data_IF_492584095090
#
_entry.id   IF_492584095090
#
_cell.length_a   1.000
_cell.length_b   1.000
_cell.length_c   1.000
_cell.angle_alpha   90.00
_cell.angle_beta   90.00
_cell.angle_gamma   90.00
#
_symmetry.space_group_name_H-M   'P 1'
#
loop_
_entity.id
_entity.type
_entity.pdbx_description
1 polymer ?
#
# COMPACT_ATOMS: atom_id res chain seq x y z
N UNK A 1 3.37 52.55 -10.94
CA UNK A 1 4.45 52.87 -10.50
C UNK A 1 4.40 53.57 -8.56
N UNK A 2 4.51 52.43 -7.83
CA UNK A 2 4.51 52.87 -6.12
C UNK A 2 5.51 52.05 -5.53
N UNK A 3 6.45 52.26 -5.46
CA UNK A 3 7.76 52.28 -4.03
C UNK A 3 7.70 50.90 -3.16
N UNK A 4 9.04 50.65 -3.52
CA UNK A 4 9.80 49.56 -2.35
C UNK A 4 9.84 50.02 -1.05
N UNK A 5 9.33 49.41 -0.26
CA UNK A 5 9.92 49.58 1.28
C UNK A 5 11.17 48.35 1.75
N UNK A 6 12.16 48.69 1.80
CA UNK A 6 13.29 47.90 2.81
C UNK A 6 12.73 48.27 3.91
N UNK A 7 12.77 46.67 5.35
CA UNK A 7 13.30 46.90 6.51
C UNK A 7 14.21 45.99 6.21
N UNK A 8 15.35 46.82 7.22
CA UNK A 8 16.56 46.30 7.87
C UNK A 8 16.25 46.19 8.81
N UNK A 9 16.99 44.98 10.07
CA UNK A 9 16.91 45.16 11.32
C UNK A 9 16.57 43.78 12.19
N UNK A 10 17.05 43.48 13.05
CA UNK A 10 17.99 43.76 13.63
C UNK A 10 18.59 42.07 14.20
N UNK A 11 20.42 42.15 14.18
CA UNK A 11 20.41 41.45 15.05
C UNK A 11 20.43 41.49 16.52
N UNK A 12 19.78 40.34 17.31
CA UNK A 12 20.05 40.23 18.88
C UNK A 12 20.98 38.98 19.38
N UNK A 13 22.18 39.28 19.79
CA UNK A 13 22.46 38.19 20.56
C UNK A 13 21.93 38.46 21.82
N UNK A 14 21.83 37.28 22.50
CA UNK A 14 21.91 37.04 24.25
C UNK A 14 21.94 35.55 24.21
N UNK A 15 23.16 35.26 24.65
CA UNK A 15 23.70 35.46 26.17
C UNK A 15 23.18 33.98 26.68
N UNK A 16 24.16 33.10 26.91
CA UNK A 16 24.24 31.80 27.73
C UNK A 16 23.35 31.99 28.98
N UNK A 17 22.75 30.87 29.46
CA UNK A 17 22.09 30.25 29.93
C UNK A 17 22.59 28.79 30.16
N UNK A 18 23.62 28.87 31.16
CA UNK A 18 24.06 27.13 31.31
C UNK A 18 23.38 26.72 32.46
N UNK A 19 22.23 25.68 32.29
CA UNK A 19 21.76 24.89 32.92
C UNK A 19 22.30 23.60 33.32
N UNK A 20 23.03 23.51 34.67
CA UNK A 20 23.65 22.06 34.94
C UNK A 20 22.45 21.23 35.13
N UNK A 21 22.18 20.45 34.44
CA UNK A 21 21.34 19.09 33.97
C UNK A 21 22.02 18.07 34.49
N UNK A 22 22.00 17.97 36.02
CA UNK A 22 21.78 16.80 36.84
C UNK A 22 20.95 15.53 35.81
N UNK A 23 20.97 14.73 34.65
CA UNK A 23 20.33 14.10 34.50
C UNK A 23 21.18 12.86 35.47
N UNK A 24 19.63 12.79 36.35
CA UNK A 24 19.59 11.06 36.62
C UNK A 24 19.31 10.29 35.54
N UNK A 25 20.45 9.54 35.45
CA UNK A 25 20.66 8.23 34.23
C UNK A 25 19.36 7.35 34.46
N UNK A 26 17.93 7.94 34.33
CA UNK A 26 17.13 7.06 33.93
C UNK A 26 17.26 5.70 32.99
N UNK A 27 18.14 4.45 33.03
CA UNK A 27 18.15 3.62 32.79
C UNK A 27 16.51 3.18 31.86
N UNK A 28 16.16 3.41 30.99
CA UNK A 28 15.61 3.13 30.02
C UNK A 28 15.34 1.26 29.82
N UNK A 29 14.24 0.61 30.82
CA UNK A 29 14.38 -0.56 30.72
C UNK A 29 14.74 -0.73 29.08
N UNK A 30 15.04 -1.49 28.70
CA UNK A 30 14.95 -2.02 27.03
C UNK A 30 13.60 -1.85 26.57
N UNK A 31 12.77 -0.73 25.70
CA UNK A 31 11.96 -0.60 25.22
C UNK A 31 12.21 -1.18 24.34
N UNK A 32 10.85 -2.81 24.71
CA UNK A 32 10.50 -3.88 23.99
C UNK A 32 10.37 -3.26 22.46
N UNK A 33 10.96 -3.30 21.72
CA UNK A 33 11.20 -3.00 20.27
C UNK A 33 9.75 -4.44 19.53
N UNK A 34 8.44 -3.78 20.57
CA UNK A 34 6.99 -4.46 19.86
C UNK A 34 7.09 -3.96 18.24
N UNK A 35 6.48 -4.94 17.48
CA UNK A 35 6.81 -4.66 16.16
C UNK A 35 5.16 -4.78 16.25
N UNK A 36 5.17 -3.01 16.10
CA UNK A 36 3.94 -2.00 16.41
C UNK A 36 3.40 -2.28 14.93
N UNK A 37 2.17 -2.61 15.07
CA UNK A 37 1.29 -3.23 14.14
C UNK A 37 0.80 -2.85 12.85
N UNK A 38 1.05 -1.49 12.41
CA UNK A 38 0.95 -0.64 11.28
C UNK A 38 2.46 -0.58 10.96
N UNK A 39 3.89 -0.81 11.14
CA UNK A 39 4.77 -0.60 10.06
C UNK A 39 4.77 -1.88 9.79
N UNK A 40 4.45 -2.96 10.08
CA UNK A 40 4.98 -4.16 9.51
C UNK A 40 4.12 -5.15 8.46
N UNK A 41 3.16 -4.15 8.47
CA UNK A 41 2.23 -4.66 6.95
C UNK A 41 2.91 -4.70 6.40
N UNK A 42 2.60 -5.96 5.13
CA UNK A 42 3.24 -6.16 3.95
C UNK A 42 1.62 -5.61 3.03
N UNK A 43 1.54 -4.79 1.95
CA UNK A 43 0.20 -4.82 1.25
C UNK A 43 0.10 -6.20 0.62
N UNK A 44 -0.94 -6.50 0.41
CA UNK A 44 -1.74 -7.69 -0.81
C UNK A 44 -1.93 -7.33 -1.91
N UNK A 45 -0.54 -8.31 -2.59
CA UNK A 45 -0.60 -7.84 -3.81
C UNK A 45 -1.34 -8.35 -4.60
N UNK A 46 -2.13 -9.05 -4.08
CA UNK A 46 -3.32 -9.98 -5.33
C UNK A 46 -4.24 -8.91 -5.45
N UNK A 47 -5.14 -8.29 -4.36
CA UNK A 47 -5.97 -6.72 -4.62
C UNK A 47 -5.54 -6.36 -5.60
N UNK A 48 -4.13 -5.37 -5.56
CA UNK A 48 -3.63 -4.24 -6.83
C UNK A 48 -4.25 -5.69 -8.09
N UNK A 49 -3.49 -6.67 -8.19
CA UNK A 49 -3.16 -7.75 -9.25
C UNK A 49 -4.54 -7.46 -10.21
N UNK A 50 -5.79 -8.40 -9.38
CA UNK A 50 -6.94 -8.76 -9.69
C UNK A 50 -8.24 -7.95 -8.95
N UNK A 51 -8.45 -6.77 -8.79
CA UNK A 51 -9.24 -5.95 -7.60
C UNK A 51 -10.82 -7.04 -8.29
N UNK A 52 -11.55 -6.94 -7.17
CA UNK A 52 -13.00 -7.17 -7.45
C UNK A 52 -13.86 -5.93 -7.77
N UNK A 53 -13.79 -6.05 -8.91
CA UNK A 53 -14.72 -4.97 -9.40
C UNK A 53 -16.37 -5.64 -9.16
N UNK A 54 -17.24 -4.46 -8.44
CA UNK A 54 -18.96 -4.82 -8.40
C UNK A 54 -19.46 -4.84 -9.26
N UNK A 55 -20.60 -4.96 -9.69
CA UNK A 55 -21.75 -5.19 -10.50
C UNK A 55 -22.05 -3.81 -10.33
N UNK A 56 -22.17 -3.32 -11.31
CA UNK A 56 -22.62 -1.75 -11.64
C UNK A 56 -24.10 -1.98 -12.18
N UNK A 57 -25.35 -1.19 -11.44
CA UNK A 57 -26.80 -1.44 -11.98
C UNK A 57 -26.91 -0.12 -12.14
N UNK A 58 -28.70 -0.35 -12.89
CA UNK A 58 -29.38 1.60 -12.89
C UNK A 58 -28.53 2.32 -11.95
N UNK A 59 -28.98 1.88 -10.44
CA UNK A 59 -28.76 2.83 -9.41
C UNK A 59 -27.05 3.06 -8.84
N UNK A 60 -26.63 1.93 -9.34
CA UNK A 60 -25.14 1.58 -8.38
C UNK A 60 -23.79 1.95 -9.47
N UNK A 61 -22.78 2.55 -9.12
CA UNK A 61 -21.58 3.05 -10.32
C UNK A 61 -20.63 1.33 -9.99
N UNK A 62 -19.92 1.01 -11.08
CA UNK A 62 -19.03 -0.24 -10.73
C UNK A 62 -18.15 0.93 -9.50
N UNK A 63 -17.26 0.00 -9.03
CA UNK A 63 -16.70 -0.11 -7.65
C UNK A 63 -15.58 -1.23 -7.67
N UNK A 64 -14.41 -0.70 -6.60
CA UNK A 64 -13.42 -1.74 -6.82
C UNK A 64 -13.65 -1.83 -5.11
N UNK A 65 -13.77 -3.20 -4.87
CA UNK A 65 -13.59 -3.55 -2.87
C UNK A 65 -12.81 -4.74 -2.86
N UNK A 66 -11.99 -4.31 -1.88
CA UNK A 66 -10.81 -4.78 -1.16
C UNK A 66 -11.03 -6.33 -0.94
N UNK A 67 -10.21 -7.52 -1.00
CA UNK A 67 -10.58 -8.71 -0.64
C UNK A 67 -10.58 -9.00 0.62
N UNK A 68 -11.24 -9.60 1.10
CA UNK A 68 -11.56 -9.66 2.70
C UNK A 68 -10.36 -11.02 3.01
N UNK A 69 -9.80 -11.66 2.23
CA UNK A 69 -8.69 -12.26 2.46
C UNK A 69 -7.24 -11.50 2.46
N UNK A 70 -7.27 -10.52 2.44
CA UNK A 70 -5.73 -9.54 2.53
C UNK A 70 -5.60 -9.07 3.76
N UNK A 71 -6.30 -9.04 5.30
CA UNK A 71 -5.98 -9.09 6.79
C UNK A 71 -5.13 -10.22 6.60
N UNK A 72 -5.75 -11.47 6.19
CA UNK A 72 -5.16 -12.61 6.96
C UNK A 72 -3.69 -13.01 7.20
N UNK A 73 -3.71 -13.07 5.09
CA UNK A 73 -2.05 -12.79 5.19
C UNK A 73 -0.98 -11.44 5.72
N UNK A 74 -1.93 -10.65 5.53
CA UNK A 74 -1.06 -9.39 6.17
C UNK A 74 -0.24 -9.63 7.98
N UNK A 75 -1.42 -10.72 8.56
CA UNK A 75 -0.73 -11.10 10.13
C UNK A 75 0.25 -12.12 10.23
N UNK A 76 0.57 -12.64 8.63
CA UNK A 76 1.70 -13.81 8.47
C UNK A 76 2.99 -13.77 8.61
N UNK A 77 3.59 -12.21 8.21
CA UNK A 77 4.68 -11.97 8.18
C UNK A 77 4.90 -11.30 9.45
N UNK A 78 4.42 -10.54 10.27
CA UNK A 78 4.72 -10.31 11.67
C UNK A 78 5.10 -11.39 12.63
N UNK A 79 3.74 -12.29 12.40
CA UNK A 79 3.97 -13.58 13.10
C UNK A 79 5.24 -14.50 13.28
N UNK A 80 5.44 -14.51 11.58
CA UNK A 80 7.00 -14.94 11.25
C UNK A 80 7.88 -14.47 11.86
N UNK A 81 8.23 -13.28 11.91
CA UNK A 81 9.32 -12.24 12.24
C UNK A 81 9.40 -12.87 14.18
N UNK A 82 8.07 -12.69 14.27
CA UNK A 82 7.98 -12.90 16.18
C UNK A 82 8.61 -13.94 16.59
N UNK A 83 8.22 -15.62 15.42
CA UNK A 83 8.64 -16.65 15.76
C UNK A 83 9.96 -17.04 15.52
N UNK A 84 11.04 -15.70 15.38
CA UNK A 84 12.64 -16.36 14.84
C UNK A 84 13.17 -15.54 15.73
N UNK A 85 12.71 -15.27 16.87
CA UNK A 85 13.39 -14.64 18.16
C UNK A 85 14.55 -13.55 17.66
N UNK A 86 14.13 -13.00 17.35
CA UNK A 86 15.20 -12.14 16.50
C UNK A 86 16.49 -11.05 17.77
N UNK A 87 17.65 -10.84 18.02
CA UNK A 87 18.28 -10.06 18.48
C UNK A 87 17.80 -8.64 18.59
N UNK A 88 18.40 -7.71 19.47
CA UNK A 88 18.21 -6.19 19.32
C UNK A 88 18.54 -5.58 17.18
N UNK A 89 19.93 -6.21 17.40
CA UNK A 89 20.66 -5.67 15.98
C UNK A 89 19.64 -5.88 14.96
N UNK A 90 19.25 -7.43 15.18
CA UNK A 90 18.35 -7.95 14.02
C UNK A 90 16.88 -7.19 14.17
N UNK A 91 16.38 -6.40 14.87
CA UNK A 91 14.88 -6.45 14.96
C UNK A 91 15.04 -4.43 14.08
N UNK A 92 16.22 -3.89 14.59
CA UNK A 92 17.03 -2.86 13.87
C UNK A 92 16.75 -2.86 12.66
N UNK A 93 17.62 -3.51 12.62
CA UNK A 93 17.94 -3.63 10.56
C UNK A 93 16.94 -4.46 10.44
N UNK A 94 15.67 -5.12 10.34
CA UNK A 94 14.27 -5.66 10.00
C UNK A 94 13.37 -4.34 9.86
N UNK A 95 13.67 -3.33 10.94
CA UNK A 95 12.63 -2.59 10.81
C UNK A 95 13.38 -1.16 9.79
N UNK A 96 14.58 -1.04 9.49
CA UNK A 96 15.22 -0.39 8.66
C UNK A 96 14.77 -0.79 7.03
N UNK A 97 15.19 -2.11 6.82
CA UNK A 97 14.52 -3.14 5.80
C UNK A 97 12.53 -2.89 5.19
N UNK A 98 11.67 -2.71 6.63
CA UNK A 98 10.38 -2.33 6.21
C UNK A 98 10.28 -1.40 5.83
N UNK A 99 11.18 -0.14 6.57
CA UNK A 99 11.00 1.41 5.87
C UNK A 99 11.09 1.72 4.61
N UNK A 100 12.03 1.04 3.95
CA UNK A 100 13.04 0.81 2.83
C UNK A 100 12.19 0.47 1.86
N UNK A 101 11.05 -0.82 2.21
CA UNK A 101 10.01 -1.20 1.63
C UNK A 101 8.98 -0.23 1.06
N UNK A 102 8.61 0.20 2.13
CA UNK A 102 7.24 1.07 2.22
C UNK A 102 7.53 2.42 1.19
N UNK A 103 8.87 2.85 1.08
CA UNK A 103 9.47 3.48 0.43
C UNK A 103 9.18 3.34 -0.66
N UNK A 104 9.62 2.08 -1.00
CA UNK A 104 9.81 1.47 -2.96
C UNK A 104 8.44 1.27 -3.13
N UNK A 105 7.39 1.09 -2.05
CA UNK A 105 6.15 0.36 -3.20
C UNK A 105 5.38 1.61 -3.40
N UNK A 106 5.68 2.74 -1.75
CA UNK A 106 4.17 3.39 -2.10
C UNK A 106 4.57 4.49 -3.07
N UNK A 107 4.81 4.58 -4.16
CA UNK A 107 4.63 5.25 -5.80
C UNK A 107 3.47 4.64 -6.14
N UNK A 108 4.14 3.52 -6.36
CA UNK A 108 3.73 2.25 -7.29
C UNK A 108 2.53 2.09 -7.27
N UNK A 109 2.19 1.88 -5.63
CA UNK A 109 0.80 1.63 -5.28
C UNK A 109 -0.16 2.79 -5.40
N UNK A 110 0.07 3.91 -5.45
CA UNK A 110 -0.59 5.57 -5.71
C UNK A 110 -1.03 5.06 -7.08
N UNK A 111 0.05 4.47 -8.12
CA UNK A 111 0.29 5.34 -10.10
C UNK A 111 -1.10 3.86 -9.92
N UNK A 112 -0.97 2.39 -9.24
CA UNK A 112 -2.21 1.55 -9.84
C UNK A 112 -3.35 2.09 -9.34
N UNK A 113 -3.51 2.45 -8.01
CA UNK A 113 -4.91 3.37 -7.59
C UNK A 113 -5.43 4.29 -8.06
N UNK A 114 -4.73 5.40 -9.17
CA UNK A 114 -4.79 6.51 -10.11
C UNK A 114 -5.52 5.88 -11.11
N UNK A 115 -4.43 4.30 -11.88
CA UNK A 115 -5.30 3.98 -12.91
C UNK A 115 -6.51 3.13 -12.79
N UNK A 116 -6.55 2.18 -11.56
CA UNK A 116 -8.07 1.50 -11.42
C UNK A 116 -9.43 2.93 -11.28
N UNK A 117 -9.04 3.82 -10.78
CA UNK A 117 -9.87 4.89 -10.35
C UNK A 117 -9.98 5.53 -11.90
N UNK A 118 -9.00 5.97 -12.66
CA UNK A 118 -9.34 6.58 -14.03
C UNK A 118 -10.38 5.67 -15.38
N UNK A 119 -10.03 3.98 -14.78
CA UNK A 119 -10.70 2.98 -15.75
C UNK A 119 -11.76 2.75 -14.90
N UNK A 120 -12.34 2.93 -13.56
CA UNK A 120 -13.65 3.26 -13.25
C UNK A 120 -14.06 4.35 -13.52
N UNK A 121 -13.89 5.40 -13.58
CA UNK A 121 -14.52 6.47 -13.93
C UNK A 121 -14.80 6.52 -15.55
N UNK A 122 -14.09 6.31 -16.86
CA UNK A 122 -14.16 6.01 -17.73
C UNK A 122 -15.90 4.58 -17.80
N UNK A 123 -15.55 3.48 -17.59
CA UNK A 123 -16.52 2.56 -17.60
C UNK A 123 -17.80 3.16 -17.40
N UNK A 124 -18.11 3.73 -15.76
CA UNK A 124 -19.23 4.73 -15.28
C UNK A 124 -19.40 5.77 -16.12
N UNK A 125 -18.83 6.47 -16.95
CA UNK A 125 -19.69 6.97 -17.96
C UNK A 125 -20.28 6.72 -19.06
N UNK A 126 -19.99 5.38 -19.15
CA UNK A 126 -20.61 4.77 -20.28
C UNK A 126 -21.73 4.23 -19.65
N UNK A 127 -21.49 3.50 -18.53
CA UNK A 127 -23.25 3.03 -17.73
C UNK A 127 -24.02 3.92 -17.58
N UNK A 128 -23.75 5.38 -17.56
CA UNK A 128 -24.46 6.65 -17.44
C UNK A 128 -25.09 6.32 -18.72
N UNK A 129 -24.99 6.21 -20.17
CA UNK A 129 -25.20 6.05 -21.45
C UNK A 129 -26.19 5.09 -21.76
N UNK A 130 -25.96 4.31 -21.16
CA UNK A 130 -27.10 3.41 -21.27
C UNK A 130 -28.31 3.04 -20.33
N UNK A 131 -28.00 3.96 -19.24
CA UNK A 131 -29.00 4.32 -18.13
C UNK A 131 -29.43 5.11 -18.75
N UNK A 132 -29.45 6.20 -19.28
CA UNK A 132 -29.95 7.35 -20.09
C UNK A 132 -30.66 6.93 -21.33
N UNK A 133 -30.20 6.03 -21.86
CA UNK A 133 -30.49 5.06 -23.15
C UNK A 133 -32.22 4.08 -22.96
N UNK A 134 -32.06 3.92 -21.59
CA UNK A 134 -32.93 2.72 -21.03
C UNK A 134 -34.20 3.61 -20.30
N UNK A 135 -34.00 4.95 -19.69
CA UNK A 135 -34.75 5.39 -19.36
C UNK A 135 -35.55 6.35 -20.53
N UNK A 136 -34.95 6.28 -21.42
CA UNK A 136 -35.33 7.11 -22.93
C UNK A 136 -36.67 6.01 -23.36
N UNK A 137 -36.69 4.56 -23.08
CA UNK A 137 -37.21 3.65 -24.06
C UNK A 137 -36.34 3.31 -25.18
N UNK A 138 -34.76 3.80 -25.39
CA UNK A 138 -34.26 3.27 -26.67
C UNK A 138 -33.86 1.54 -26.58
N UNK A 139 -34.01 1.58 -25.32
CA UNK A 139 -33.59 -0.11 -24.90
C UNK A 139 -33.92 -0.37 -24.07
N UNK A 140 -34.40 -1.85 -24.10
CA UNK A 140 -34.73 -2.41 -22.92
C UNK A 140 -33.96 -3.25 -22.33
N UNK A 141 -34.78 -3.58 -20.63
CA UNK A 141 -34.07 -3.90 -19.13
C UNK A 141 -33.28 -4.56 -19.33
N UNK A 142 -33.50 -5.84 -20.30
CA UNK A 142 -32.72 -6.89 -20.62
C UNK A 142 -31.74 -7.21 -21.50
N UNK A 143 -31.79 -5.67 -22.77
CA UNK A 143 -30.51 -4.97 -23.25
C UNK A 143 -29.39 -4.56 -22.31
N UNK A 144 -29.97 -3.78 -21.48
CA UNK A 144 -29.27 -2.95 -20.16
C UNK A 144 -28.69 -3.55 -19.68
N UNK A 145 -29.08 -4.74 -18.75
CA UNK A 145 -28.34 -5.75 -18.23
C UNK A 145 -27.18 -6.72 -18.87
N UNK A 146 -27.16 -6.70 -19.70
CA UNK A 146 -26.34 -7.31 -21.17
C UNK A 146 -25.20 -6.64 -20.99
N UNK A 147 -25.29 -5.07 -21.82
CA UNK A 147 -24.63 -4.34 -21.96
C UNK A 147 -24.10 -3.76 -20.59
N UNK A 148 -24.18 -4.28 -19.23
CA UNK A 148 -23.66 -3.89 -18.29
C UNK A 148 -22.97 -5.07 -17.94
N UNK A 149 -23.04 -5.94 -18.27
CA UNK A 149 -22.18 -7.45 -17.93
C UNK A 149 -21.14 -7.02 -18.69
N UNK A 150 -21.54 -7.06 -20.21
CA UNK A 150 -19.96 -7.06 -20.92
C UNK A 150 -19.39 -5.60 -21.00
N UNK A 151 -19.78 -4.43 -20.32
CA UNK A 151 -18.98 -3.58 -19.56
C UNK A 151 -18.05 -4.19 -18.36
N UNK A 152 -18.97 -5.00 -17.44
CA UNK A 152 -17.73 -5.38 -16.12
C UNK A 152 -16.72 -6.43 -16.67
N UNK A 153 -17.31 -6.86 -17.86
CA UNK A 153 -16.00 -7.98 -18.30
C UNK A 153 -14.90 -7.31 -18.97
N UNK A 154 -15.38 -6.84 -20.10
CA UNK A 154 -14.36 -5.73 -20.68
C UNK A 154 -13.10 -4.71 -19.61
N UNK A 155 -14.10 -4.17 -18.53
CA UNK A 155 -13.23 -3.53 -17.10
C UNK A 155 -12.51 -4.61 -17.13
N UNK A 156 -13.12 -5.43 -16.20
CA UNK A 156 -11.83 -6.43 -15.45
C UNK A 156 -10.87 -6.61 -16.38
N UNK A 157 -10.98 -7.27 -17.84
CA UNK A 157 -9.82 -7.67 -18.63
C UNK A 157 -9.04 -6.11 -19.02
N UNK A 158 -9.75 -5.05 -19.68
CA UNK A 158 -8.49 -4.01 -19.53
C UNK A 158 -7.42 -3.79 -18.28
N UNK A 159 -8.55 -3.59 -16.97
CA UNK A 159 -7.75 -3.92 -15.55
C UNK A 159 -6.55 -5.07 -15.48
N UNK A 160 -7.15 -6.14 -15.90
CA UNK A 160 -6.30 -7.35 -15.73
C UNK A 160 -5.02 -6.91 -16.53
N UNK A 161 -4.74 -6.79 -17.74
CA UNK A 161 -4.22 -7.28 -18.71
C UNK A 161 -3.23 -5.28 -19.09
N UNK A 162 -3.69 -4.16 -18.53
CA UNK A 162 -2.92 -3.04 -18.63
C UNK A 162 -1.59 -2.74 -18.18
N UNK A 163 -0.82 -2.50 -19.35
CA UNK A 163 0.63 -2.09 -19.49
C UNK A 163 1.41 -1.63 -18.00
N UNK A 164 0.86 -0.43 -18.03
CA UNK A 164 1.45 0.05 -16.80
C UNK A 164 1.26 -0.36 -15.42
N UNK A 165 0.04 -0.95 -15.25
CA UNK A 165 -0.10 -1.74 -13.87
C UNK A 165 0.78 -2.94 -14.08
N UNK A 166 0.84 -3.75 -14.83
CA UNK A 166 2.23 -4.99 -14.98
C UNK A 166 3.43 -3.89 -14.74
N UNK A 167 3.92 -2.83 -15.25
CA UNK A 167 4.83 -2.41 -15.08
C UNK A 167 5.09 -1.90 -13.53
N UNK A 168 4.14 -1.16 -12.74
CA UNK A 168 4.22 -1.24 -11.53
C UNK A 168 4.25 -2.44 -10.72
N UNK A 169 3.40 -3.17 -11.31
CA UNK A 169 3.41 -4.46 -10.09
C UNK A 169 4.54 -5.44 -10.25
N UNK A 170 5.16 -5.53 -11.27
CA UNK A 170 6.96 -5.91 -11.38
C UNK A 170 7.83 -5.56 -10.59
N UNK A 171 7.68 -4.14 -10.15
CA UNK A 171 8.12 -3.69 -9.22
C UNK A 171 7.96 -3.88 -7.91
N UNK A 172 6.24 -3.68 -7.33
CA UNK A 172 6.49 -4.26 -5.94
C UNK A 172 6.83 -5.54 -5.90
N UNK A 173 6.97 -6.50 -6.71
CA UNK A 173 7.32 -7.74 -6.24
C UNK A 173 8.52 -7.76 -6.43
N UNK A 174 9.14 -7.31 -6.82
CA UNK A 174 10.76 -7.03 -6.58
C UNK A 174 11.47 -6.08 -5.45
N UNK A 175 10.34 -5.28 -5.14
CA UNK A 175 10.45 -4.43 -3.54
C UNK A 175 10.52 -5.52 -2.46
N UNK A 176 9.32 -6.40 -2.72
CA UNK A 176 9.17 -7.44 -1.69
C UNK A 176 9.96 -8.69 -1.62
N UNK A 177 10.49 -8.83 -2.52
CA UNK A 177 11.42 -9.91 -2.61
C UNK A 177 12.93 -9.42 -2.02
N UNK A 178 13.06 -7.95 -2.48
CA UNK A 178 14.29 -7.37 -1.78
C UNK A 178 14.59 -7.25 0.05
N UNK A 179 13.25 -7.28 0.07
CA UNK A 179 12.82 -7.27 1.58
C UNK A 179 13.28 -8.76 2.33
N UNK A 180 12.72 -9.63 1.71
CA UNK A 180 12.94 -10.98 1.65
C UNK A 180 14.21 -11.25 2.37
N UNK A 181 15.02 -10.95 1.00
CA UNK A 181 16.00 -11.52 1.14
C UNK A 181 16.90 -10.51 1.84
N UNK A 182 16.52 -9.42 2.35
CA UNK A 182 17.89 -8.47 3.29
C UNK A 182 17.39 -9.08 4.69
N UNK A 183 16.15 -9.06 4.59
CA UNK A 183 15.94 -10.17 6.13
C UNK A 183 16.16 -11.74 6.39
N UNK A 184 16.72 -12.38 5.18
CA UNK A 184 17.55 -13.53 5.22
C UNK A 184 18.90 -13.25 5.69
N UNK A 185 19.26 -12.11 4.80
CA UNK A 185 20.65 -11.95 5.13
C UNK A 185 21.08 -11.91 6.57
N UNK A 186 20.09 -11.12 7.26
CA UNK A 186 21.24 -11.25 8.61
C UNK A 186 20.17 -12.59 9.60
N UNK A 187 19.60 -13.45 8.96
CA UNK A 187 19.64 -14.70 9.96
C UNK A 187 20.27 -15.67 10.37
N UNK A 188 20.44 -16.07 10.97
CA UNK A 188 21.84 -17.13 11.67
C UNK A 188 20.53 -18.51 11.25
N UNK A 189 21.70 -19.27 10.98
CA UNK A 189 20.98 -21.19 10.58
C UNK A 189 19.68 -21.49 11.06
N UNK A 190 19.39 -21.46 12.08
CA UNK A 190 17.72 -21.89 12.73
C UNK A 190 17.77 -20.79 12.84
N UNK A 191 17.00 -19.61 12.46
CA UNK A 191 16.35 -18.78 12.39
C UNK A 191 16.14 -18.96 10.89
N UNK A 192 16.88 -19.07 9.73
CA UNK A 192 16.38 -19.15 8.85
C UNK A 192 15.97 -20.02 7.99
N UNK A 193 16.42 -21.93 8.44
CA UNK A 193 15.08 -22.32 8.79
C UNK A 193 14.05 -22.43 8.81
N UNK A 194 13.76 -21.87 10.09
CA UNK A 194 12.18 -21.03 10.61
C UNK A 194 11.43 -20.51 9.70
N UNK A 195 12.49 -19.59 8.86
CA UNK A 195 12.17 -17.92 7.81
C UNK A 195 11.46 -18.96 6.22
N UNK A 196 12.47 -20.02 6.26
CA UNK A 196 12.01 -21.00 4.64
C UNK A 196 11.20 -21.97 5.22
N UNK A 197 11.19 -22.32 5.84
CA UNK A 197 9.41 -23.27 6.31
C UNK A 197 8.07 -22.47 6.35
N UNK A 198 8.41 -20.67 6.81
CA UNK A 198 7.19 -19.99 6.48
C UNK A 198 7.08 -19.85 4.93
N UNK A 199 8.15 -19.15 4.34
CA UNK A 199 7.94 -18.69 3.24
C UNK A 199 7.88 -19.77 2.22
N UNK A 200 7.76 -21.32 2.20
CA UNK A 200 6.90 -21.93 1.47
C UNK A 200 5.46 -22.16 1.57
N UNK A 201 4.83 -21.51 2.70
CA UNK A 201 3.64 -21.18 2.70
C UNK A 201 2.89 -19.92 2.05
N UNK A 202 3.84 -19.61 1.51
CA UNK A 202 3.04 -17.98 0.79
C UNK A 202 2.68 -18.10 -0.58
N UNK A 203 3.44 -19.27 -1.23
CA UNK A 203 2.83 -19.83 -2.35
C UNK A 203 1.42 -19.64 -2.72
#
# INVERSE_FOLDING_TARGET
>A
MKKMRHTLGGLALAVSLLFTACQKEDTQAPQDIEFASAEFQLPDLADLETPEVTMGTETAAFTCTPREASKEKMELLKRALKNLNLDENQRAAVKGFVQQHHACIAEHMTKIKDLHTSLLARANAVREDYVKAYKAGRITKAQLEEKLTQLRASLREEMAKHDAKQTHMRVLRKCRQELLQKIESILNPTQLQKWNNWKSQLG
#
